data_IF_889799285804
#
_entry.id   IF_889799285804
#
_cell.length_a   1.000
_cell.length_b   1.000
_cell.length_c   1.000
_cell.angle_alpha   90.00
_cell.angle_beta   90.00
_cell.angle_gamma   90.00
#
_symmetry.space_group_name_H-M   'P 1'
#
loop_
_entity.id
_entity.type
_entity.pdbx_description
1 polymer ?
#
# COMPACT_ATOMS: atom_id res chain seq x y z
N UNK A 1 -12.08 -10.15 -14.83
CA UNK A 1 -13.65 -9.42 -14.46
C UNK A 1 -13.42 -9.64 -13.05
N UNK A 2 -13.29 -10.92 -12.40
CA UNK A 2 -13.07 -10.84 -11.02
C UNK A 2 -12.60 -9.75 -10.25
N UNK A 3 -11.47 -9.56 -10.46
CA UNK A 3 -10.53 -8.70 -10.57
C UNK A 3 -10.66 -7.15 -10.36
N UNK A 4 -11.65 -6.76 -11.54
CA UNK A 4 -12.32 -5.10 -11.84
C UNK A 4 -13.06 -4.96 -10.21
N UNK A 5 -13.60 -6.19 -10.55
CA UNK A 5 -15.21 -6.07 -9.38
C UNK A 5 -14.51 -6.21 -7.77
N UNK A 6 -13.47 -6.85 -7.72
CA UNK A 6 -13.16 -6.93 -6.26
C UNK A 6 -11.97 -5.48 -6.18
N UNK A 7 -11.55 -4.79 -6.96
CA UNK A 7 -10.99 -3.64 -7.07
C UNK A 7 -11.78 -2.51 -6.76
N UNK A 8 -12.58 -2.49 -7.23
CA UNK A 8 -14.27 -1.78 -7.42
C UNK A 8 -14.73 -1.59 -5.70
N UNK A 9 -14.91 -2.60 -5.31
CA UNK A 9 -15.41 -2.76 -3.64
C UNK A 9 -14.26 -2.26 -2.91
N UNK A 10 -13.04 -2.56 -3.42
CA UNK A 10 -11.81 -2.06 -2.33
C UNK A 10 -11.25 -0.72 -2.04
N UNK A 11 -11.37 0.01 -3.52
CA UNK A 11 -11.47 1.30 -3.70
C UNK A 11 -12.59 2.24 -2.76
N UNK A 12 -13.65 1.82 -2.80
CA UNK A 12 -14.87 2.42 -2.11
C UNK A 12 -14.32 2.65 -0.55
N UNK A 13 -14.00 1.31 -0.19
CA UNK A 13 -13.87 1.19 1.10
C UNK A 13 -12.17 2.01 1.07
N UNK A 14 -11.37 1.68 0.64
CA UNK A 14 -10.17 2.80 0.79
C UNK A 14 -10.08 3.92 0.86
N UNK A 15 -11.17 4.65 -0.10
CA UNK A 15 -11.26 5.73 -0.52
C UNK A 15 -11.67 6.27 1.25
N UNK A 16 -12.98 5.92 1.61
CA UNK A 16 -13.30 5.91 3.06
C UNK A 16 -11.85 6.11 3.82
N UNK A 17 -11.41 5.22 3.71
CA UNK A 17 -10.47 5.30 5.39
C UNK A 17 -8.98 5.95 4.81
N UNK A 18 -9.01 6.43 3.36
CA UNK A 18 -7.87 7.22 3.11
C UNK A 18 -8.25 9.02 3.84
N UNK A 19 -9.65 9.22 3.71
CA UNK A 19 -10.62 10.22 3.86
C UNK A 19 -10.58 10.51 5.62
N UNK A 20 -10.96 9.33 5.97
CA UNK A 20 -10.61 9.40 7.84
C UNK A 20 -9.33 9.77 8.35
N UNK A 21 -8.51 9.13 7.68
CA UNK A 21 -7.26 9.25 8.05
C UNK A 21 -6.45 10.88 8.50
N UNK A 22 -6.23 11.25 9.32
CA UNK A 22 -4.49 12.28 9.23
C UNK A 22 -3.57 12.11 8.87
N UNK A 23 -3.18 10.75 9.36
CA UNK A 23 -1.97 10.40 8.65
C UNK A 23 -1.87 9.06 8.80
N UNK A 24 -1.21 9.24 6.97
CA UNK A 24 -0.90 7.84 6.60
C UNK A 24 0.36 7.48 6.37
N UNK A 25 1.01 6.22 6.92
CA UNK A 25 2.24 5.60 7.43
C UNK A 25 2.49 4.58 5.96
N UNK A 26 3.66 4.50 5.42
CA UNK A 26 3.67 3.46 4.67
C UNK A 26 5.23 2.97 4.36
N UNK A 27 5.32 1.58 4.79
CA UNK A 27 6.59 0.83 4.39
C UNK A 27 6.98 0.32 3.15
N UNK A 28 7.27 0.39 2.76
CA UNK A 28 8.18 -0.33 1.38
C UNK A 28 9.09 -1.13 1.73
N UNK A 29 9.04 -2.68 1.56
CA UNK A 29 9.86 -3.54 1.85
C UNK A 29 11.52 -3.83 1.03
N UNK A 30 11.50 -3.56 -0.16
CA UNK A 30 12.84 -3.04 -1.11
C UNK A 30 12.71 -2.00 -1.74
N UNK A 31 14.15 -2.12 -2.97
CA UNK A 31 13.97 -0.25 -3.38
C UNK A 31 12.74 -0.03 -4.34
N UNK A 32 12.35 -1.15 -4.96
CA UNK A 32 11.67 -1.01 -5.69
C UNK A 32 10.34 -0.32 -5.02
N UNK A 33 9.89 -1.02 -4.06
CA UNK A 33 8.94 -0.52 -3.10
C UNK A 33 9.02 0.51 -2.40
N UNK A 34 10.00 1.02 -2.05
CA UNK A 34 10.29 2.12 -1.39
C UNK A 34 10.22 3.34 -2.70
N UNK A 35 10.44 3.15 -3.83
CA UNK A 35 10.41 3.58 -4.92
C UNK A 35 7.93 4.33 -5.20
N UNK A 36 7.70 3.29 -5.46
CA UNK A 36 6.41 3.26 -4.99
C UNK A 36 6.10 3.94 -3.86
N UNK A 37 6.60 3.26 -2.23
CA UNK A 37 6.46 4.61 -1.50
C UNK A 37 5.94 6.13 -1.71
N UNK A 38 7.40 6.32 -2.40
CA UNK A 38 7.72 7.88 -2.59
C UNK A 38 6.73 8.66 -3.29
N UNK A 39 5.87 7.72 -4.57
CA UNK A 39 4.85 7.86 -5.57
C UNK A 39 3.43 7.95 -4.45
N UNK A 40 3.21 7.29 -3.87
CA UNK A 40 2.27 6.94 -2.72
C UNK A 40 2.50 8.88 -2.11
N UNK A 41 3.35 8.86 -1.35
CA UNK A 41 3.31 10.02 -0.68
C UNK A 41 3.23 10.97 -1.52
N UNK A 42 3.73 11.09 -2.44
CA UNK A 42 3.57 12.43 -3.64
C UNK A 42 2.31 12.62 -3.81
N UNK A 43 1.03 11.62 -4.44
CA UNK A 43 0.01 11.48 -4.68
C UNK A 43 -0.79 12.15 -3.39
N UNK A 44 -0.66 11.40 -2.34
CA UNK A 44 -1.43 12.27 -0.96
C UNK A 44 -1.26 13.45 -0.83
N UNK A 45 0.11 14.11 -0.75
CA UNK A 45 0.57 14.68 -0.11
C UNK A 45 -0.39 16.29 -1.35
N UNK A 46 -0.39 15.75 -2.48
CA UNK A 46 -1.16 16.62 -3.34
C UNK A 46 -2.50 16.90 -3.04
N UNK A 47 -3.26 16.01 -1.92
CA UNK A 47 -4.39 16.33 -1.87
C UNK A 47 -4.47 16.34 -0.11
N UNK A 48 -3.32 16.78 0.25
CA UNK A 48 -3.58 17.81 1.99
C UNK A 48 -3.30 16.17 3.24
N UNK A 49 -3.24 15.22 2.64
CA UNK A 49 -2.71 14.39 3.55
C UNK A 49 -1.61 14.36 4.33
N UNK A 50 -1.07 14.23 5.96
CA UNK A 50 0.27 14.03 5.86
C UNK A 50 0.54 12.43 5.99
N UNK A 51 1.69 12.18 5.10
CA UNK A 51 2.16 11.18 5.05
C UNK A 51 3.92 10.72 5.52
N UNK A 52 3.65 9.55 6.29
CA UNK A 52 5.41 9.51 6.89
C UNK A 52 5.68 8.17 6.35
N UNK A 53 6.87 8.47 5.67
CA UNK A 53 7.53 7.13 4.74
C UNK A 53 8.14 6.35 6.01
N UNK A 54 8.14 5.30 6.41
CA UNK A 54 9.31 4.75 7.31
C UNK A 54 10.18 3.91 6.31
N UNK A 55 11.23 3.80 7.03
CA UNK A 55 12.61 3.23 6.39
C UNK A 55 12.11 1.66 7.31
N UNK A 56 12.30 1.60 8.13
CA UNK A 56 12.58 0.29 8.90
C UNK A 56 11.90 -0.09 10.46
N UNK A 57 12.12 -1.44 10.94
CA UNK A 57 10.73 -2.03 11.62
C UNK A 57 11.46 -0.57 13.07
N UNK A 58 12.61 -0.29 13.18
CA UNK A 58 12.85 0.50 13.89
C UNK A 58 12.01 1.96 14.03
N UNK A 59 12.29 2.46 13.35
CA UNK A 59 11.06 3.56 12.82
C UNK A 59 9.91 3.29 13.33
N UNK A 60 9.59 2.24 12.90
CA UNK A 60 7.60 1.78 12.83
C UNK A 60 7.28 1.43 14.19
N UNK A 61 8.65 0.86 15.06
CA UNK A 61 8.53 0.67 16.51
C UNK A 61 8.32 2.17 17.62
N UNK A 62 9.42 3.31 16.89
CA UNK A 62 9.03 4.46 17.75
C UNK A 62 7.64 4.89 17.44
N UNK A 63 7.24 4.73 16.05
CA UNK A 63 5.62 5.52 15.86
C UNK A 63 4.59 4.42 16.56
N UNK A 64 4.99 3.80 17.08
CA UNK A 64 3.63 2.91 17.27
C UNK A 64 2.70 3.44 18.54
N UNK A 65 3.33 4.05 19.50
CA UNK A 65 2.50 4.91 20.19
C UNK A 65 1.87 5.98 19.86
N UNK A 66 1.98 6.34 18.78
CA UNK A 66 1.75 7.37 18.09
C UNK A 66 0.30 7.29 17.00
N UNK A 67 0.34 6.23 16.36
CA UNK A 67 -0.61 5.87 15.73
C UNK A 67 -1.82 5.74 16.31
N UNK A 68 -3.20 6.67 15.46
CA UNK A 68 -4.49 6.80 15.73
C UNK A 68 -5.16 5.89 14.99
N UNK A 69 -5.98 5.05 15.63
CA UNK A 69 -6.85 3.94 15.16
C UNK A 69 -7.60 4.47 13.88
N UNK A 70 -7.79 6.09 13.31
CA UNK A 70 -7.98 5.91 12.04
C UNK A 70 -7.33 6.18 11.12
N UNK A 71 -6.01 6.20 11.47
CA UNK A 71 -5.04 6.07 10.44
C UNK A 71 -5.01 5.30 9.76
N UNK A 72 -3.70 5.14 9.11
CA UNK A 72 -3.51 4.03 7.95
C UNK A 72 -2.06 3.45 7.62
N UNK A 73 -2.02 2.49 7.46
CA UNK A 73 -0.26 1.81 7.09
C UNK A 73 -0.52 1.36 6.01
N UNK A 74 0.28 1.90 5.10
CA UNK A 74 0.49 0.78 3.99
C UNK A 74 1.79 0.10 4.17
N UNK A 75 1.70 -0.87 3.81
CA UNK A 75 2.96 -2.40 3.36
C UNK A 75 2.53 -2.29 1.91
N UNK A 76 3.86 -2.34 1.71
CA UNK A 76 4.39 -2.20 -0.07
C UNK A 76 5.22 -3.66 -0.55
N UNK A 77 4.98 -4.09 -0.70
CA UNK A 77 5.63 -5.82 -0.81
C UNK A 77 5.25 -6.63 -2.00
N UNK A 78 6.69 -6.82 -2.94
CA UNK A 78 5.81 -7.38 -4.55
C UNK A 78 5.55 -9.09 -4.18
N UNK A 79 6.33 -10.08 -3.48
CA UNK A 79 5.66 -11.10 -2.91
C UNK A 79 4.70 -11.52 -1.73
N UNK A 80 4.50 -10.06 -1.34
CA UNK A 80 4.02 -10.47 0.17
C UNK A 80 4.24 -11.80 0.99
N UNK A 81 5.57 -11.98 0.78
CA UNK A 81 5.97 -13.07 1.87
C UNK A 81 7.18 -12.26 2.68
N UNK A 82 8.33 -11.16 2.16
CA UNK A 82 9.01 -10.82 2.92
C UNK A 82 9.25 -10.62 3.97
N UNK A 83 10.02 -11.35 4.80
CA UNK A 83 9.57 -10.95 6.36
C UNK A 83 9.90 -10.47 7.39
N UNK A 84 10.34 -9.31 6.75
CA UNK A 84 10.66 -7.83 7.55
C UNK A 84 9.09 -7.32 7.48
N UNK A 85 8.47 -7.33 5.98
CA UNK A 85 6.71 -6.91 5.73
C UNK A 85 5.86 -7.89 6.53
N UNK A 86 5.97 -9.24 6.78
CA UNK A 86 5.26 -9.95 7.59
C UNK A 86 5.47 -10.00 8.94
N UNK A 87 6.39 -9.52 9.86
CA UNK A 87 7.29 -8.64 10.87
C UNK A 87 6.32 -7.56 11.39
N UNK A 88 6.74 -6.60 10.40
CA UNK A 88 5.66 -5.05 10.13
C UNK A 88 4.29 -5.29 10.50
N UNK A 89 3.83 -5.96 9.59
CA UNK A 89 2.14 -6.44 9.62
C UNK A 89 1.50 -7.00 10.96
N UNK A 90 2.18 -7.95 11.61
CA UNK A 90 2.14 -8.29 12.86
C UNK A 90 2.10 -7.59 13.76
N UNK A 91 3.20 -6.32 13.96
CA UNK A 91 3.42 -5.80 14.76
C UNK A 91 2.17 -4.61 15.02
N UNK A 92 1.76 -3.87 13.72
CA UNK A 92 0.94 -3.09 13.92
C UNK A 92 -0.72 -3.16 14.04
N UNK A 93 -0.96 -4.94 13.46
CA UNK A 93 -2.02 -5.42 13.60
C UNK A 93 -3.00 -5.05 14.60
N UNK A 94 -4.40 -4.58 14.50
CA UNK A 94 -5.27 -4.06 15.46
C UNK A 94 -4.94 -2.90 16.28
N UNK A 95 -3.73 -1.76 15.81
CA UNK A 95 -3.47 -0.45 16.43
C UNK A 95 -3.63 0.34 14.87
N UNK A 96 -4.11 0.20 13.97
CA UNK A 96 -4.54 1.05 12.93
C UNK A 96 -4.77 0.19 11.85
N UNK A 97 -5.77 0.95 10.72
CA UNK A 97 -6.08 0.49 9.39
C UNK A 97 -4.89 0.42 8.46
N UNK A 98 -4.65 -0.91 8.23
CA UNK A 98 -3.71 -1.70 7.33
C UNK A 98 -4.04 -2.57 6.18
N UNK A 99 -3.72 -1.36 4.84
CA UNK A 99 -4.00 -2.14 3.87
C UNK A 99 -2.54 -2.76 3.08
N UNK A 100 -2.61 -3.67 2.36
CA UNK A 100 -1.52 -4.44 1.58
C UNK A 100 -1.62 -3.92 0.16
N UNK A 101 -0.40 -4.00 -0.32
CA UNK A 101 -0.30 -3.55 -1.97
C UNK A 101 0.89 -4.53 -2.48
N UNK A 102 0.20 -5.68 -3.11
CA UNK A 102 1.03 -6.79 -3.46
C UNK A 102 0.80 -7.24 -4.78
N UNK A 103 1.70 -8.10 -5.35
CA UNK A 103 1.52 -8.79 -6.46
C UNK A 103 0.21 -9.55 -6.25
N UNK A 104 -0.67 -9.85 -7.30
CA UNK A 104 -1.78 -10.97 -7.08
C UNK A 104 -1.30 -12.21 -7.14
N UNK A 105 -1.41 -12.40 -6.22
CA UNK A 105 -1.13 -13.65 -5.61
C UNK A 105 -1.75 -14.18 -3.76
N UNK A 106 -1.94 -15.36 -3.47
CA UNK A 106 -2.02 -15.60 -2.16
C UNK A 106 -1.22 -15.30 -1.34
N UNK A 107 -1.05 -14.44 0.11
CA UNK A 107 0.42 -14.04 0.26
C UNK A 107 -0.09 -14.00 1.88
N UNK A 108 1.59 -13.75 2.80
CA UNK A 108 0.56 -13.29 4.05
C UNK A 108 0.48 -12.35 4.65
N UNK A 109 1.32 -11.25 3.93
CA UNK A 109 1.21 -9.48 4.58
C UNK A 109 -0.08 -9.59 4.12
N UNK A 110 -1.14 -10.27 2.48
CA UNK A 110 -2.39 -9.62 2.96
C UNK A 110 -3.33 -10.28 3.53
N UNK A 111 -3.15 -11.53 3.60
CA UNK A 111 -3.76 -12.04 5.24
C UNK A 111 -3.55 -11.44 6.42
N UNK A 112 -3.01 -10.77 6.77
CA UNK A 112 -3.05 -9.51 7.88
C UNK A 112 -3.12 -8.80 7.71
N UNK A 113 -3.31 -8.33 6.86
CA UNK A 113 -3.73 -6.79 6.44
C UNK A 113 -5.39 -6.26 6.43
N UNK A 114 -6.11 -5.38 6.63
CA UNK A 114 -7.16 -5.37 6.73
C UNK A 114 -7.85 -5.14 5.59
N UNK A 115 -7.22 -4.52 4.55
CA UNK A 115 -7.54 -4.47 2.81
C UNK A 115 -6.44 -4.47 2.22
N UNK A 116 -6.31 -4.88 0.96
CA UNK A 116 -5.70 -5.72 -0.10
C UNK A 116 -5.76 -5.01 -1.46
N UNK A 117 -4.60 -4.54 -1.67
CA UNK A 117 -4.23 -4.07 -3.25
C UNK A 117 -4.08 -4.87 -3.97
N UNK A 118 -3.95 -5.03 -5.29
CA UNK A 118 -3.45 -6.37 -5.68
C UNK A 118 -3.35 -5.74 -7.10
N UNK A 119 -2.16 -6.27 -7.79
CA UNK A 119 -1.86 -5.54 -9.02
C UNK A 119 -0.43 -7.11 -9.87
N UNK A 120 -1.38 -7.37 -11.44
CA UNK A 120 -0.85 -8.30 -11.81
C UNK A 120 0.58 -7.79 -12.62
N UNK A 121 1.69 -8.93 -12.24
CA UNK A 121 2.77 -8.30 -12.42
C UNK A 121 3.18 -9.51 -14.09
N UNK A 122 4.39 -9.15 -14.98
CA UNK A 122 5.17 -9.92 -15.78
C UNK A 122 6.42 -9.87 -15.32
N UNK A 123 7.22 -10.96 -15.54
CA UNK A 123 8.85 -11.53 -15.34
C UNK A 123 8.82 -11.32 -17.07
N UNK A 124 9.97 -10.97 -17.58
CA UNK A 124 10.98 -10.75 -18.27
C UNK A 124 12.09 -11.75 -17.93
N UNK A 125 12.34 -12.04 -18.85
CA UNK A 125 13.95 -12.41 -18.94
C UNK A 125 15.06 -12.24 -19.61
N UNK A 126 16.08 -11.78 -18.71
CA UNK A 126 17.81 -10.67 -19.38
C UNK A 126 18.26 -11.27 -20.16
N UNK A 127 19.22 -10.82 -20.57
CA UNK A 127 20.48 -11.03 -21.26
C UNK A 127 21.12 -12.25 -20.13
N UNK A 128 21.20 -11.95 -19.03
CA UNK A 128 22.09 -12.70 -17.78
C UNK A 128 21.07 -14.34 -17.12
N UNK A 129 20.10 -14.51 -18.08
CA UNK A 129 18.89 -15.11 -17.31
C UNK A 129 18.74 -14.49 -15.61
N UNK A 130 18.32 -13.29 -15.73
CA UNK A 130 17.85 -13.37 -14.70
C UNK A 130 16.62 -13.12 -14.92
N UNK A 131 15.85 -13.23 -14.45
CA UNK A 131 13.91 -12.95 -14.31
C UNK A 131 14.18 -11.28 -13.89
N UNK A 132 13.16 -10.44 -14.26
CA UNK A 132 13.26 -8.89 -14.23
C UNK A 132 11.86 -8.71 -14.02
N UNK A 133 11.04 -8.34 -12.57
CA UNK A 133 9.71 -8.24 -12.58
C UNK A 133 9.34 -7.18 -13.19
N UNK A 134 8.51 -6.77 -14.06
CA UNK A 134 7.40 -5.48 -14.35
C UNK A 134 6.89 -5.27 -13.53
N UNK A 135 7.04 -3.90 -12.80
CA UNK A 135 6.25 -2.97 -11.78
C UNK A 135 5.15 -2.08 -12.26
N UNK A 136 5.09 -1.25 -13.67
CA UNK A 136 4.50 -0.45 -14.07
C UNK A 136 3.35 -0.44 -13.69
N UNK A 137 2.83 -1.64 -13.92
CA UNK A 137 0.91 -1.76 -13.39
C UNK A 137 1.01 -1.54 -11.71
N UNK A 138 1.21 -1.22 -10.75
CA UNK A 138 1.73 -0.69 -9.68
C UNK A 138 1.43 1.14 -9.57
N UNK A 139 2.49 1.47 -10.61
CA UNK A 139 1.62 3.11 -10.91
C UNK A 139 0.75 3.03 -11.24
N UNK A 140 -0.19 2.63 -12.30
CA UNK A 140 -1.20 2.59 -12.98
C UNK A 140 -2.25 2.43 -11.60
N UNK A 141 -1.86 1.85 -11.10
CA UNK A 141 -3.12 1.54 -9.99
C UNK A 141 -2.96 2.96 -9.24
N UNK A 142 -1.98 3.02 -8.90
CA UNK A 142 -1.88 4.55 -7.65
C UNK A 142 -2.59 5.55 -8.61
N UNK A 143 -2.61 5.33 -9.84
CA UNK A 143 -3.28 6.90 -10.35
C UNK A 143 -4.74 6.48 -10.58
N UNK A 144 -4.88 5.46 -10.59
CA UNK A 144 -6.70 5.11 -10.36
C UNK A 144 -6.88 5.11 -9.34
N UNK A 145 -6.23 5.12 -7.75
CA UNK A 145 -6.51 5.60 -6.37
C UNK A 145 -6.86 6.44 -6.54
N UNK A 146 -5.86 7.67 -6.78
CA UNK A 146 -5.37 8.84 -6.31
C UNK A 146 -6.60 9.67 -7.38
N UNK A 147 -7.27 9.19 -8.27
CA UNK A 147 -8.35 9.82 -9.24
C UNK A 147 -9.84 9.48 -8.89
N UNK A 148 -9.65 7.95 -8.42
CA UNK A 148 -10.96 7.52 -7.27
C UNK A 148 -11.00 8.54 -6.01
N UNK A 149 -9.92 8.61 -5.18
CA UNK A 149 -9.97 9.43 -3.92
C UNK A 149 -10.48 10.85 -4.02
N UNK A 150 -10.26 11.24 -5.72
CA UNK A 150 -10.46 12.90 -5.65
C UNK A 150 -11.94 13.19 -6.17
N UNK A 151 -12.40 11.91 -6.61
CA UNK A 151 -13.84 11.85 -6.85
C UNK A 151 -14.80 11.64 -5.47
N UNK A 152 -14.19 11.09 -4.87
CA UNK A 152 -14.80 10.50 -3.30
C UNK A 152 -14.38 11.63 -2.75
N UNK A 153 -13.67 12.00 -2.49
CA UNK A 153 -13.40 13.30 -1.92
C UNK A 153 -14.82 14.58 -1.97
N UNK A 154 -14.18 14.61 -3.47
CA UNK A 154 -15.58 15.50 -4.06
C UNK A 154 -17.06 15.90 -3.40
N UNK A 155 -17.65 14.02 -3.80
CA UNK A 155 -18.86 13.90 -3.26
C UNK A 155 -18.98 13.99 -1.59
N UNK A 156 -17.90 14.12 -1.22
CA UNK A 156 -18.10 14.11 0.48
C UNK A 156 -18.33 15.24 1.05
N UNK A 157 -17.77 16.53 0.01
CA UNK A 157 -17.66 18.36 -0.16
C UNK A 157 -18.97 19.15 -0.43
#
# INVERSE_FOLDING_TARGET
>A
LLMNELQKISFQDICKIIYDAETIYIYGTGNEQKSLAQEIKRIFLSVGKCVIDLFDIGEIEFMRESFQKSDLFIIISLSGETKAGIEIAKFINNHIHTISLTRLDNNTIATLCEYNLYVETQKLDTLQAISYEVVGAFYALLDLLHMNYIEYRRRKE
#
